data_IF_773511532903
#
_entry.id   IF_773511532903
#
_cell.length_a   1.000
_cell.length_b   1.000
_cell.length_c   1.000
_cell.angle_alpha   90.00
_cell.angle_beta   90.00
_cell.angle_gamma   90.00
#
_symmetry.space_group_name_H-M   'P 1'
#
loop_
_entity.id
_entity.type
_entity.pdbx_description
1 polymer ?
#
# COMPACT_ATOMS: atom_id res chain seq x y z
N UNK A 1 0.37 -6.05 15.57
CA UNK A 1 -1.61 -6.70 14.95
C UNK A 1 -2.44 -7.18 16.48
N UNK A 2 -3.46 -6.48 16.19
CA UNK A 2 -4.42 -6.75 17.13
C UNK A 2 -5.45 -8.14 16.99
N UNK A 3 -6.01 -7.70 15.39
CA UNK A 3 -7.09 -9.07 15.49
C UNK A 3 -6.77 -9.40 13.85
N UNK A 4 -7.41 -11.04 13.97
CA UNK A 4 -7.54 -11.78 12.22
C UNK A 4 -8.81 -11.83 12.17
N UNK A 5 -9.31 -11.75 11.04
CA UNK A 5 -11.04 -12.02 10.47
C UNK A 5 -10.78 -13.11 9.30
N UNK A 6 -11.19 -14.04 9.11
CA UNK A 6 -11.07 -15.27 7.99
C UNK A 6 -12.50 -14.59 7.62
N UNK A 7 -12.13 -14.12 5.86
CA UNK A 7 -13.29 -13.99 4.80
C UNK A 7 -13.56 -14.80 4.54
N UNK A 8 -15.22 -15.23 3.81
CA UNK A 8 -15.96 -16.23 3.13
C UNK A 8 -15.02 -16.84 1.77
N UNK A 9 -14.22 -15.85 0.96
CA UNK A 9 -13.86 -15.73 0.01
C UNK A 9 -12.09 -16.63 0.15
N UNK A 10 -11.98 -16.64 1.15
CA UNK A 10 -10.74 -17.89 2.04
C UNK A 10 -9.91 -16.93 1.99
N UNK A 11 -9.86 -15.20 2.13
CA UNK A 11 -8.81 -14.09 1.98
C UNK A 11 -8.77 -13.96 3.81
N UNK A 12 -7.52 -13.30 4.54
CA UNK A 12 -7.48 -12.72 5.97
C UNK A 12 -7.44 -11.69 5.55
N UNK A 13 -8.47 -11.21 6.71
CA UNK A 13 -8.41 -9.25 6.93
C UNK A 13 -7.28 -9.05 8.15
N UNK A 14 -6.39 -8.47 8.51
CA UNK A 14 -5.72 -8.15 9.57
C UNK A 14 -6.34 -6.85 10.31
N UNK A 15 -6.11 -6.74 11.29
CA UNK A 15 -6.70 -5.28 12.16
C UNK A 15 -5.56 -4.64 12.97
N UNK A 16 -4.93 -3.47 12.75
CA UNK A 16 -3.87 -2.91 13.14
C UNK A 16 -4.37 -1.97 13.67
N UNK A 17 -3.43 -1.98 15.45
CA UNK A 17 -3.56 -0.72 16.25
C UNK A 17 -2.03 -0.23 16.23
N UNK A 18 -1.89 0.65 16.00
CA UNK A 18 -1.00 2.12 15.35
C UNK A 18 -1.16 3.07 16.45
N UNK A 19 -1.98 2.89 17.54
CA UNK A 19 -1.92 4.07 18.63
C UNK A 19 -0.82 4.56 19.07
N UNK A 20 -0.64 5.95 19.35
CA UNK A 20 0.68 6.11 19.94
C UNK A 20 0.28 7.60 20.88
N UNK A 21 1.18 8.15 21.87
CA UNK A 21 0.87 9.10 22.60
C UNK A 21 1.94 10.25 21.49
N UNK A 22 1.29 11.45 21.36
CA UNK A 22 1.70 12.46 21.11
C UNK A 22 2.14 14.01 21.61
N UNK A 23 2.06 13.97 23.40
CA UNK A 23 2.21 14.94 24.16
C UNK A 23 1.32 14.79 24.99
N UNK A 24 2.02 14.64 26.11
CA UNK A 24 1.02 14.98 27.94
C UNK A 24 -0.20 13.55 27.93
N UNK A 25 -1.22 14.06 27.99
CA UNK A 25 -2.78 12.65 27.28
C UNK A 25 -2.93 12.96 26.34
N UNK A 26 -2.82 13.89 25.15
CA UNK A 26 -2.64 12.97 24.13
C UNK A 26 -2.50 12.29 22.94
N UNK A 27 -3.59 11.46 22.49
CA UNK A 27 -3.14 10.86 21.90
C UNK A 27 -3.26 10.40 20.21
N UNK A 28 -2.19 10.15 19.58
CA UNK A 28 -3.38 9.60 17.79
C UNK A 28 -3.84 8.21 18.02
N UNK A 29 -5.00 8.02 18.05
CA UNK A 29 -5.51 6.82 17.41
C UNK A 29 -5.65 6.33 16.01
N UNK A 30 -4.81 5.25 15.53
CA UNK A 30 -4.96 4.64 14.74
C UNK A 30 -5.20 3.30 14.49
N UNK A 31 -5.77 3.49 13.02
CA UNK A 31 -6.65 2.41 13.03
C UNK A 31 -5.94 1.37 11.29
N UNK A 32 -5.61 0.63 11.26
CA UNK A 32 -5.12 0.07 10.05
C UNK A 32 -5.47 -1.02 9.67
N UNK A 33 -5.94 -1.75 8.71
CA UNK A 33 -7.23 -2.68 8.28
C UNK A 33 -6.19 -3.01 6.87
N UNK A 34 -6.23 -4.49 7.15
CA UNK A 34 -5.62 -5.25 5.56
C UNK A 34 -5.26 -6.28 5.31
N UNK A 35 -5.76 -6.08 3.43
CA UNK A 35 -5.80 -7.86 3.00
C UNK A 35 -4.88 -7.56 2.23
N UNK A 36 -3.98 -8.81 2.38
CA UNK A 36 -2.51 -9.23 1.58
C UNK A 36 -2.86 -10.37 0.67
N UNK A 37 -2.82 -10.00 -0.83
CA UNK A 37 -3.02 -10.92 -1.75
C UNK A 37 -1.68 -11.11 -2.91
N UNK A 38 -1.30 -12.30 -2.79
CA UNK A 38 -0.11 -12.92 -3.83
C UNK A 38 -0.34 -13.23 -5.33
N UNK A 39 -0.28 -12.40 -5.75
CA UNK A 39 -0.29 -12.54 -7.13
C UNK A 39 0.56 -13.37 -8.17
N UNK A 40 -0.01 -14.15 -8.94
CA UNK A 40 0.75 -15.00 -10.04
C UNK A 40 1.33 -14.52 -11.08
N UNK A 41 2.70 -15.18 -11.84
CA UNK A 41 3.29 -14.85 -13.25
C UNK A 41 2.29 -13.87 -13.82
N UNK A 42 1.04 -14.84 -14.48
CA UNK A 42 0.35 -14.57 -15.32
C UNK A 42 -0.62 -13.16 -14.95
N UNK A 43 -1.02 -12.78 -13.93
CA UNK A 43 -1.42 -11.54 -13.93
C UNK A 43 -0.27 -10.02 -13.88
N UNK A 44 0.84 -9.84 -14.40
CA UNK A 44 1.61 -9.39 -14.68
C UNK A 44 1.55 -9.21 -16.42
N UNK A 45 2.27 -8.09 -16.92
CA UNK A 45 2.37 -8.26 -18.44
C UNK A 45 3.27 -8.81 -19.08
N UNK A 46 4.58 -9.46 -18.62
CA UNK A 46 5.73 -10.38 -18.57
C UNK A 46 6.10 -10.61 -17.39
N UNK A 47 7.33 -11.76 -17.82
CA UNK A 47 7.98 -12.02 -16.70
C UNK A 47 9.29 -10.75 -15.74
N UNK A 48 9.28 -9.89 -16.61
CA UNK A 48 10.27 -9.07 -16.08
C UNK A 48 9.67 -8.33 -14.66
N UNK A 49 8.75 -7.67 -15.49
CA UNK A 49 7.44 -6.96 -13.90
C UNK A 49 7.69 -7.73 -13.26
N UNK A 50 6.93 -8.88 -12.92
CA UNK A 50 6.94 -10.04 -12.33
C UNK A 50 7.93 -10.21 -10.46
N UNK A 51 9.48 -10.17 -12.17
CA UNK A 51 10.23 -10.37 -11.16
C UNK A 51 11.08 -9.21 -11.02
N UNK A 52 10.81 -7.88 -10.86
CA UNK A 52 10.67 -6.56 -10.11
C UNK A 52 9.47 -6.90 -9.42
N UNK A 53 8.97 -7.50 -9.46
CA UNK A 53 7.23 -7.45 -8.34
C UNK A 53 8.15 -7.73 -6.88
N UNK A 54 8.86 -9.31 -7.22
CA UNK A 54 9.25 -10.19 -5.95
C UNK A 54 10.32 -9.47 -5.59
N UNK A 55 11.47 -8.72 -6.22
CA UNK A 55 12.65 -8.08 -5.76
C UNK A 55 12.17 -6.64 -4.93
N UNK A 56 11.20 -5.92 -5.38
CA UNK A 56 10.63 -4.90 -4.66
C UNK A 56 9.70 -4.95 -3.48
N UNK A 57 9.18 -6.04 -3.28
CA UNK A 57 7.80 -6.53 -2.42
C UNK A 57 8.11 -7.13 -1.77
N UNK A 58 7.01 -7.50 -0.68
CA UNK A 58 6.93 -8.69 -0.17
C UNK A 58 6.65 -10.05 -0.64
N UNK A 59 6.49 -10.09 -1.98
CA UNK A 59 5.17 -11.06 -3.01
C UNK A 59 4.12 -10.67 -2.88
N UNK A 60 3.60 -9.57 -1.86
CA UNK A 60 2.04 -9.57 -1.75
C UNK A 60 1.29 -8.15 -1.98
N UNK A 61 0.23 -7.53 -3.19
CA UNK A 61 -0.31 -6.64 -3.22
C UNK A 61 -1.31 -6.77 -2.03
N UNK A 62 -1.85 -5.33 -1.69
CA UNK A 62 -2.39 -4.97 -0.63
C UNK A 62 -3.27 -3.90 -0.79
N UNK A 63 -4.84 -4.61 -0.10
CA UNK A 63 -5.66 -3.55 0.20
C UNK A 63 -5.34 -3.30 1.69
N UNK A 64 -5.68 -1.80 1.32
CA UNK A 64 -5.26 -1.13 2.87
C UNK A 64 -6.40 -0.37 3.03
N UNK A 65 -6.91 0.47 4.41
CA UNK A 65 -7.88 0.72 5.01
C UNK A 65 -6.68 1.64 6.00
N UNK A 66 -6.50 3.31 6.27
CA UNK A 66 -6.34 3.56 6.71
C UNK A 66 -7.30 4.76 7.59
N UNK A 67 -7.51 4.86 9.42
CA UNK A 67 -8.04 5.98 10.05
C UNK A 67 -7.73 6.30 10.89
N UNK A 68 -7.52 7.51 11.34
CA UNK A 68 -6.35 8.15 12.30
C UNK A 68 -7.70 9.18 12.90
N UNK A 69 -7.45 9.58 14.31
CA UNK A 69 -7.56 10.55 15.11
C UNK A 69 -6.66 11.05 16.19
N UNK A 70 -6.52 12.29 15.92
CA UNK A 70 -5.15 13.15 17.01
C UNK A 70 -6.12 13.93 17.74
N UNK A 71 -5.16 13.74 18.99
CA UNK A 71 -5.48 14.93 20.31
C UNK A 71 -6.91 14.34 21.29
N UNK A 72 -6.65 12.67 20.71
CA UNK A 72 -7.81 11.67 21.78
C UNK A 72 -7.36 11.71 23.31
N UNK A 73 -8.03 12.17 24.16
CA UNK A 73 -7.88 12.19 25.47
C UNK A 73 -7.54 10.26 25.67
N UNK A 74 -6.31 10.06 26.59
CA UNK A 74 -6.18 8.69 27.19
C UNK A 74 -7.20 7.66 27.39
N UNK A 75 -8.23 8.48 28.25
CA UNK A 75 -9.29 7.56 28.49
C UNK A 75 -10.36 6.92 27.32
N UNK A 76 -10.21 7.76 26.54
CA UNK A 76 -11.05 7.83 25.50
C UNK A 76 -10.51 6.28 24.23
N UNK A 77 -9.13 6.46 24.38
CA UNK A 77 -8.54 5.52 22.96
C UNK A 77 -9.26 4.63 22.97
N UNK A 78 -9.61 3.61 23.36
CA UNK A 78 -10.16 2.11 23.56
C UNK A 78 -11.52 2.34 22.67
N UNK A 79 -12.42 3.16 23.85
CA UNK A 79 -13.74 3.30 22.80
C UNK A 79 -13.92 3.76 21.65
N UNK A 80 -12.56 4.85 21.02
CA UNK A 80 -12.82 5.41 20.32
C UNK A 80 -12.55 4.24 19.09
N UNK A 81 -11.13 3.41 19.13
CA UNK A 81 -10.43 2.47 18.09
C UNK A 81 -11.65 1.55 17.87
N UNK A 82 -12.21 0.98 19.06
CA UNK A 82 -13.43 -0.39 18.95
C UNK A 82 -14.30 0.53 17.67
N UNK A 83 -14.84 1.86 18.33
CA UNK A 83 -16.04 2.34 17.53
C UNK A 83 -15.49 2.80 15.68
N UNK A 84 -14.12 3.00 15.65
CA UNK A 84 -13.78 2.61 14.14
C UNK A 84 -13.29 1.50 13.51
N UNK A 85 -13.06 0.99 14.62
CA UNK A 85 -13.10 -0.61 14.16
C UNK A 85 -14.71 -1.24 13.11
N UNK A 86 -15.35 -1.34 14.36
CA UNK A 86 -16.99 -1.94 14.32
C UNK A 86 -17.53 -0.90 13.11
N UNK A 87 -17.32 0.27 12.69
CA UNK A 87 -17.66 1.15 11.40
C UNK A 87 -17.47 0.67 10.53
N UNK A 88 -15.99 -0.22 9.96
CA UNK A 88 -15.46 -0.29 9.04
C UNK A 88 -15.89 -1.64 8.91
N UNK A 89 -15.93 -2.15 10.30
CA UNK A 89 -16.29 -3.90 9.52
C UNK A 89 -18.14 -3.87 8.96
N UNK A 90 -18.86 -3.08 9.86
CA UNK A 90 -19.99 -2.94 9.53
C UNK A 90 -20.20 -2.63 7.75
N UNK A 91 -19.64 -1.69 7.26
CA UNK A 91 -19.65 -1.42 6.09
C UNK A 91 -18.76 -2.13 4.70
N UNK A 92 -17.57 -2.42 5.00
CA UNK A 92 -16.89 -2.73 4.07
C UNK A 92 -16.75 -4.39 4.34
N UNK A 93 -17.18 -5.31 5.10
CA UNK A 93 -16.51 -6.73 5.35
C UNK A 93 -17.46 -7.25 4.18
N UNK A 94 -18.80 -6.92 3.71
CA UNK A 94 -19.33 -7.38 2.69
C UNK A 94 -18.98 -7.95 1.51
N UNK A 95 -18.49 -6.59 0.67
CA UNK A 95 -17.51 -5.84 0.04
C UNK A 95 -16.29 -6.95 -0.15
N UNK A 96 -15.86 -6.52 0.91
CA UNK A 96 -14.38 -7.91 1.34
C UNK A 96 -14.16 -9.01 1.11
N UNK A 97 -15.63 -9.88 1.46
CA UNK A 97 -15.99 -10.94 1.17
C UNK A 97 -16.08 -11.39 0.07
N UNK A 98 -16.30 -10.64 -0.75
CA UNK A 98 -16.66 -11.17 -2.18
C UNK A 98 -15.96 -12.19 -3.32
N UNK A 99 -16.53 -13.04 -4.14
CA UNK A 99 -15.43 -13.84 -4.20
C UNK A 99 -14.78 -13.76 -5.14
N UNK A 100 -15.19 -12.67 -5.87
CA UNK A 100 -14.48 -11.49 -7.11
C UNK A 100 -13.52 -10.46 -6.53
N UNK A 101 -13.06 -10.31 -5.16
CA UNK A 101 -12.41 -8.59 -4.74
C UNK A 101 -10.99 -9.59 -5.20
N UNK A 102 -10.60 -10.59 -4.45
CA UNK A 102 -9.25 -10.85 -4.89
C UNK A 102 -8.58 -10.67 -6.55
N UNK A 103 -9.65 -11.24 -7.38
CA UNK A 103 -8.78 -10.74 -8.68
C UNK A 103 -9.11 -9.38 -9.15
N UNK A 104 -10.16 -8.97 -8.76
CA UNK A 104 -10.45 -7.19 -8.72
C UNK A 104 -8.92 -6.28 -8.29
N UNK A 105 -8.65 -6.63 -7.03
CA UNK A 105 -7.44 -5.97 -6.37
C UNK A 105 -6.14 -6.64 -6.89
N UNK A 106 -5.89 -7.62 -7.19
CA UNK A 106 -4.82 -8.30 -8.16
C UNK A 106 -4.66 -7.35 -9.21
N UNK A 107 -5.68 -7.29 -10.08
CA UNK A 107 -6.08 -6.58 -11.61
C UNK A 107 -5.21 -4.84 -11.37
N UNK A 108 -5.78 -4.53 -10.26
CA UNK A 108 -5.43 -2.69 -9.98
C UNK A 108 -4.40 -2.84 -9.80
N UNK A 109 -3.91 -3.27 -8.66
CA UNK A 109 -2.97 -2.72 -8.10
C UNK A 109 -1.59 -3.30 -8.82
N UNK A 110 -1.41 -4.60 -9.98
CA UNK A 110 -0.47 -4.98 -10.44
C UNK A 110 -0.35 -3.91 -11.50
N UNK A 111 -2.08 -3.24 -11.94
CA UNK A 111 -1.62 -2.17 -13.35
C UNK A 111 -1.02 -1.37 -12.37
N UNK A 112 -1.10 -0.46 -11.38
CA UNK A 112 -0.34 0.47 -10.72
C UNK A 112 1.10 0.54 -10.23
N UNK A 113 1.22 -0.96 -10.14
CA UNK A 113 2.87 -1.49 -10.28
C UNK A 113 3.88 -1.19 -11.39
N UNK A 114 3.13 -1.87 -12.31
CA UNK A 114 4.00 -1.31 -13.54
C UNK A 114 3.81 -0.73 -14.26
N UNK A 115 3.00 0.60 -14.11
CA UNK A 115 2.77 2.09 -14.27
C UNK A 115 3.68 2.83 -13.78
N UNK A 116 4.24 2.58 -12.10
CA UNK A 116 5.21 3.35 -11.24
C UNK A 116 6.25 2.46 -11.95
N UNK A 117 7.01 1.11 -12.00
CA UNK A 117 8.10 0.93 -12.78
C UNK A 117 8.37 1.45 -14.05
N UNK A 118 7.41 1.56 -15.24
CA UNK A 118 8.19 2.23 -16.34
C UNK A 118 7.62 4.05 -16.14
N UNK A 119 7.13 4.59 -15.11
CA UNK A 119 7.41 6.24 -15.08
C UNK A 119 9.04 6.22 -14.41
N UNK A 120 9.43 5.57 -13.34
CA UNK A 120 10.72 5.34 -13.09
C UNK A 120 11.94 4.66 -13.62
N UNK A 121 11.50 4.29 -14.62
CA UNK A 121 12.34 3.91 -15.59
C UNK A 121 12.38 5.14 -16.88
N UNK A 122 11.64 5.52 -17.09
CA UNK A 122 11.64 6.43 -17.79
C UNK A 122 11.69 7.91 -16.98
N UNK A 123 12.32 8.24 -16.17
CA UNK A 123 13.07 9.20 -15.02
C UNK A 123 14.34 9.15 -15.35
N UNK A 124 15.15 7.77 -14.92
CA UNK A 124 16.48 7.00 -14.94
C UNK A 124 16.88 7.63 -16.38
N UNK A 125 16.14 7.37 -17.58
CA UNK A 125 16.57 7.59 -18.68
C UNK A 125 16.84 9.14 -19.45
N UNK A 126 16.04 9.91 -18.51
CA UNK A 126 16.13 11.36 -18.85
C UNK A 126 16.95 12.01 -18.12
N UNK A 127 17.02 11.73 -16.60
CA UNK A 127 18.53 11.87 -16.33
C UNK A 127 19.80 11.43 -16.44
N UNK A 128 19.93 9.87 -17.19
CA UNK A 128 21.34 9.39 -17.95
C UNK A 128 21.34 10.59 -19.46
N UNK A 129 20.06 11.24 -20.32
CA UNK A 129 20.40 11.68 -21.36
C UNK A 129 20.77 12.99 -20.77
N UNK A 130 20.41 13.72 -19.89
CA UNK A 130 20.64 15.09 -19.21
C UNK A 130 22.18 15.03 -18.81
N UNK A 131 22.60 13.85 -18.30
CA UNK A 131 24.13 13.62 -17.79
C UNK A 131 24.68 13.39 -18.75
N UNK A 132 24.90 13.03 -20.31
CA UNK A 132 25.23 13.10 -21.30
C UNK A 132 25.44 14.15 -22.09
N UNK A 133 24.11 14.56 -22.12
CA UNK A 133 24.38 16.14 -22.88
C UNK A 133 25.28 17.34 -22.32
N UNK A 134 25.20 17.39 -20.59
CA UNK A 134 26.17 18.21 -19.71
C UNK A 134 27.38 17.64 -19.81
N UNK A 135 27.40 16.47 -20.26
CA UNK A 135 29.47 16.34 -20.66
C UNK A 135 29.63 16.42 -21.58
N UNK A 136 29.05 16.12 -22.97
CA UNK A 136 28.72 16.73 -24.19
C UNK A 136 29.08 18.61 -23.98
N UNK A 137 28.44 18.99 -23.80
CA UNK A 137 28.28 20.39 -23.37
C UNK A 137 29.33 20.87 -22.49
N UNK A 138 29.86 20.22 -21.57
CA UNK A 138 31.16 20.94 -20.82
C UNK A 138 32.44 20.82 -21.86
N UNK A 139 32.55 19.67 -22.78
CA UNK A 139 33.52 19.86 -23.42
C UNK A 139 33.71 20.73 -25.19
N UNK A 140 32.53 21.55 -25.00
CA UNK A 140 32.14 22.21 -26.34
C UNK A 140 32.23 23.59 -25.44
N UNK A 141 32.84 24.06 -24.43
CA UNK A 141 32.39 25.46 -24.14
C UNK A 141 33.97 26.02 -23.98
N UNK A 142 34.60 25.71 -24.71
CA UNK A 142 35.86 26.52 -24.69
C UNK A 142 36.13 26.67 -25.62
N UNK A 143 35.81 28.19 -25.91
CA UNK A 143 36.17 29.08 -27.07
C UNK A 143 35.25 30.61 -26.50
#
# INVERSE_FOLDING_TARGET
MVDKIQLENGLTLEIWDYSRRLAGDRWLVGLLIQVGVEPEKKDFANDTYYNLFLEKTDGKVYYRYRKERNFVPEDQINQLFSTMKEGFLNVALPYLSHPEFKEKLIKHEVELFQKKIDWEKSIQEKDAETERLEEIWKDKSIY
#
